data_IF_184345801075
#
_entry.id   IF_184345801075
#
_cell.length_a   1.000
_cell.length_b   1.000
_cell.length_c   1.000
_cell.angle_alpha   90.00
_cell.angle_beta   90.00
_cell.angle_gamma   90.00
#
_symmetry.space_group_name_H-M   'P 1'
#
loop_
_entity.id
_entity.type
_entity.pdbx_description
1 polymer ?
#
# COMPACT_ATOMS: atom_id res chain seq x y z
N UNK A 1 8.31 27.67 11.28
CA UNK A 1 8.01 27.43 12.87
C UNK A 1 9.27 27.12 12.89
N UNK A 2 10.59 27.05 13.69
CA UNK A 2 11.54 26.32 14.29
C UNK A 2 10.74 24.75 14.46
N UNK A 3 11.19 23.48 14.59
CA UNK A 3 10.97 22.59 15.01
C UNK A 3 11.53 22.07 17.01
N UNK A 4 11.22 22.73 17.76
CA UNK A 4 11.50 22.31 18.74
C UNK A 4 11.90 20.54 19.09
N UNK A 5 13.12 20.56 19.06
CA UNK A 5 13.61 19.50 19.57
C UNK A 5 13.03 18.53 20.85
N UNK A 6 12.27 18.11 21.03
CA UNK A 6 11.80 17.92 22.39
C UNK A 6 12.21 16.06 22.82
N UNK A 7 13.00 16.41 23.51
CA UNK A 7 13.67 15.09 23.87
C UNK A 7 12.45 14.26 24.91
N UNK A 8 12.15 13.32 24.29
CA UNK A 8 10.83 12.06 24.65
C UNK A 8 11.42 10.91 25.35
N UNK A 9 11.30 10.52 26.67
CA UNK A 9 11.77 9.69 27.32
C UNK A 9 10.92 8.54 27.76
N UNK A 10 11.58 7.44 27.59
CA UNK A 10 10.31 6.25 28.18
C UNK A 10 10.91 5.31 28.95
N UNK A 11 10.52 5.03 30.29
CA UNK A 11 11.76 4.43 31.33
C UNK A 11 13.11 4.69 30.99
N UNK A 12 13.53 5.37 31.71
CA UNK A 12 14.99 7.15 31.41
C UNK A 12 15.68 6.65 29.72
N UNK A 13 14.99 6.01 29.00
CA UNK A 13 15.36 5.77 27.20
C UNK A 13 15.05 6.75 27.04
N UNK A 14 16.21 8.14 26.06
CA UNK A 14 15.90 8.62 25.00
C UNK A 14 15.33 8.09 24.30
N UNK A 15 13.67 8.29 23.38
CA UNK A 15 13.48 7.87 21.95
C UNK A 15 13.83 8.62 20.88
N UNK A 16 14.46 7.99 19.84
CA UNK A 16 14.85 8.45 18.97
C UNK A 16 13.71 9.03 17.85
N UNK A 17 14.29 10.82 17.55
CA UNK A 17 13.42 11.47 16.63
C UNK A 17 13.35 11.00 15.19
N UNK A 18 12.81 10.64 14.65
CA UNK A 18 12.45 10.39 13.09
C UNK A 18 11.67 11.10 12.14
N UNK A 19 11.60 11.32 11.08
CA UNK A 19 10.96 12.26 10.18
C UNK A 19 9.75 10.72 9.65
N UNK A 20 9.76 9.62 9.64
CA UNK A 20 8.92 8.47 9.37
C UNK A 20 10.07 7.49 9.62
N UNK A 21 8.53 6.59 10.10
CA UNK A 21 8.39 5.26 10.77
C UNK A 21 8.03 3.96 10.40
N UNK A 22 8.12 3.02 10.11
CA UNK A 22 6.98 1.67 9.87
C UNK A 22 6.52 0.73 11.10
N UNK A 23 5.58 1.12 11.73
CA UNK A 23 5.32 0.47 12.90
C UNK A 23 3.80 -0.69 12.06
N UNK A 24 4.05 -2.35 12.28
CA UNK A 24 3.52 -3.05 12.15
C UNK A 24 3.49 -3.41 10.26
N UNK A 25 4.15 -2.74 9.62
CA UNK A 25 4.32 -2.59 8.08
C UNK A 25 3.62 -1.21 7.25
N UNK A 26 3.08 -0.59 8.58
CA UNK A 26 2.67 0.51 8.23
C UNK A 26 3.32 2.04 8.17
N UNK A 27 3.74 2.62 7.18
CA UNK A 27 4.36 3.98 6.94
C UNK A 27 3.59 5.23 7.89
N UNK A 28 4.18 5.41 8.70
CA UNK A 28 3.71 7.00 9.61
C UNK A 28 5.16 7.84 9.16
N UNK A 29 4.67 9.07 9.34
CA UNK A 29 5.32 10.32 8.94
C UNK A 29 4.87 11.51 9.54
N UNK A 30 5.99 12.18 10.16
CA UNK A 30 5.61 13.43 10.55
C UNK A 30 4.89 14.56 10.09
N UNK A 31 5.59 14.67 8.97
CA UNK A 31 5.11 15.69 7.24
C UNK A 31 3.94 15.72 6.46
N UNK A 32 3.32 16.48 6.49
CA UNK A 32 2.14 16.78 5.90
C UNK A 32 2.24 15.79 4.41
N UNK A 33 1.26 15.39 3.51
CA UNK A 33 0.50 14.34 3.33
C UNK A 33 1.13 12.86 3.08
N UNK A 34 1.57 12.33 4.33
CA UNK A 34 1.80 11.14 5.22
C UNK A 34 1.02 10.00 4.30
N UNK A 35 -0.44 9.79 4.30
CA UNK A 35 -1.04 9.02 3.93
C UNK A 35 -1.21 8.83 2.32
N UNK A 36 -0.76 9.54 1.38
CA UNK A 36 -1.03 9.75 0.19
C UNK A 36 0.45 8.77 -0.01
N UNK A 37 1.81 8.68 1.00
CA UNK A 37 3.12 7.97 0.30
C UNK A 37 2.73 6.51 0.99
N UNK A 38 2.04 6.21 1.94
CA UNK A 38 1.61 4.88 2.35
C UNK A 38 1.17 4.39 1.63
N UNK A 39 -0.26 4.78 0.65
CA UNK A 39 -0.97 4.31 -0.22
C UNK A 39 -0.22 4.17 -1.54
N UNK A 40 0.70 4.89 -2.12
CA UNK A 40 1.45 4.31 -3.05
C UNK A 40 2.91 3.75 -2.86
N UNK A 41 2.81 3.36 -0.97
CA UNK A 41 3.68 1.95 -1.05
C UNK A 41 2.89 0.66 -1.05
N UNK A 42 2.12 0.73 -0.45
CA UNK A 42 1.03 -0.56 -1.00
C UNK A 42 0.50 -0.77 -2.15
N UNK A 43 0.42 0.38 -3.05
CA UNK A 43 -0.16 0.51 -4.30
C UNK A 43 1.33 -0.47 -4.61
N UNK A 44 2.11 -0.20 -4.45
CA UNK A 44 3.45 -0.35 -4.79
C UNK A 44 3.70 -1.96 -4.17
N UNK A 45 3.10 -2.22 -3.20
CA UNK A 45 3.47 -3.47 -2.48
C UNK A 45 2.26 -4.88 -3.19
N UNK A 46 1.29 -4.38 -3.95
CA UNK A 46 0.49 -5.17 -4.89
C UNK A 46 1.34 -5.84 -6.14
N UNK A 47 1.90 -5.15 -6.57
CA UNK A 47 2.91 -5.14 -8.20
C UNK A 47 3.82 -6.64 -7.72
N UNK A 48 4.37 -7.08 -6.66
CA UNK A 48 5.46 -8.49 -6.00
C UNK A 48 4.43 -9.10 -5.74
N UNK A 49 3.27 -8.65 -4.89
CA UNK A 49 2.03 -10.03 -5.09
C UNK A 49 1.09 -10.46 -6.08
N UNK A 50 1.19 -9.11 -6.98
CA UNK A 50 0.98 -10.33 -8.79
C UNK A 50 2.18 -10.79 -9.72
N UNK A 51 3.24 -10.31 -9.37
CA UNK A 51 4.84 -10.98 -9.87
C UNK A 51 4.60 -12.44 -9.01
N UNK A 52 4.13 -12.56 -7.75
CA UNK A 52 4.46 -14.23 -7.56
C UNK A 52 3.57 -14.94 -8.15
N UNK A 53 2.22 -14.63 -9.07
CA UNK A 53 1.70 -15.74 -9.46
C UNK A 53 1.17 -15.17 -10.93
N UNK A 54 2.26 -14.28 -11.75
CA UNK A 54 2.21 -14.57 -12.79
C UNK A 54 2.11 -15.07 -13.77
N UNK A 55 2.66 -16.64 -13.20
CA UNK A 55 1.83 -17.53 -14.54
C UNK A 55 0.66 -17.77 -14.41
N UNK A 56 0.11 -17.44 -12.92
CA UNK A 56 -1.57 -18.17 -13.36
C UNK A 56 -1.85 -16.09 -14.28
N UNK A 57 -2.00 -15.75 -13.74
CA UNK A 57 -2.63 -14.41 -14.28
C UNK A 57 -2.27 -13.99 -15.81
N UNK A 58 -0.85 -14.64 -15.99
CA UNK A 58 -0.66 -14.30 -17.65
C UNK A 58 -0.60 -15.33 -18.65
N UNK A 59 -0.91 -16.64 -17.93
CA UNK A 59 -1.20 -17.91 -18.91
C UNK A 59 -2.95 -17.53 -19.34
N UNK A 60 -3.35 -18.68 -20.11
CA UNK A 60 -4.89 -19.09 -20.56
C UNK A 60 -5.35 -19.89 -19.52
N UNK A 61 -6.00 -19.17 -18.70
CA UNK A 61 -6.66 -19.79 -17.26
C UNK A 61 -7.84 -19.28 -17.13
N UNK A 62 -8.81 -19.94 -16.74
CA UNK A 62 -10.07 -19.09 -16.61
C UNK A 62 -10.06 -18.27 -15.63
N UNK A 63 -10.94 -17.08 -15.94
CA UNK A 63 -11.23 -15.41 -15.49
C UNK A 63 -11.52 -15.72 -14.30
N UNK A 64 -12.14 -16.72 -13.50
CA UNK A 64 -12.77 -16.88 -12.24
C UNK A 64 -11.44 -17.40 -11.45
N UNK A 65 -10.59 -18.19 -12.20
CA UNK A 65 -9.54 -18.54 -11.05
C UNK A 65 -8.89 -17.65 -10.86
N UNK A 66 -8.20 -16.57 -11.82
CA UNK A 66 -7.54 -15.57 -11.76
C UNK A 66 -8.07 -14.53 -10.48
N UNK A 67 -9.25 -13.89 -10.57
CA UNK A 67 -10.29 -13.46 -9.72
C UNK A 67 -9.79 -13.42 -8.75
N UNK A 68 -10.13 -15.01 -7.75
CA UNK A 68 -10.22 -15.73 -6.82
C UNK A 68 -8.33 -15.47 -6.11
N UNK A 69 -7.64 -15.50 -6.78
CA UNK A 69 -6.17 -15.70 -6.39
C UNK A 69 -5.81 -14.03 -6.51
N UNK A 70 -6.06 -13.01 -7.43
CA UNK A 70 -6.09 -11.51 -7.53
C UNK A 70 -6.97 -11.16 -5.79
N UNK A 71 -8.08 -11.58 -5.61
CA UNK A 71 -8.92 -11.27 -4.45
C UNK A 71 -8.28 -11.97 -3.39
N UNK A 72 -7.70 -13.12 -3.24
CA UNK A 72 -6.85 -13.35 -1.98
C UNK A 72 -5.07 -12.76 -1.59
N UNK A 73 -4.87 -12.72 -2.78
CA UNK A 73 -3.26 -12.32 -2.85
C UNK A 73 -2.79 -10.82 -3.31
N UNK A 74 -3.68 -10.46 -4.23
CA UNK A 74 -3.36 -8.98 -4.65
C UNK A 74 -4.01 -7.58 -3.88
N UNK A 75 -5.13 -8.13 -3.83
CA UNK A 75 -5.83 -6.97 -3.29
C UNK A 75 -5.55 -6.61 -1.83
N UNK A 76 -5.35 -7.58 -1.00
CA UNK A 76 -5.06 -7.41 0.62
C UNK A 76 -3.89 -7.04 0.51
N UNK A 77 -2.76 -7.34 -0.56
CA UNK A 77 -1.45 -6.33 -0.44
C UNK A 77 -1.53 -5.21 -0.35
N UNK A 78 -2.29 -4.39 -1.52
CA UNK A 78 -2.86 -3.07 -2.04
C UNK A 78 -3.60 -2.65 -1.36
N UNK A 79 -4.45 -3.10 -0.39
CA UNK A 79 -5.52 -2.88 0.89
C UNK A 79 -5.44 -2.45 2.04
N UNK A 80 -4.21 -3.57 2.59
CA UNK A 80 -3.67 -3.52 3.82
C UNK A 80 -3.54 -2.07 4.80
N UNK A 81 -4.13 -1.53 6.02
CA UNK A 81 -4.35 -0.36 6.68
C UNK A 81 -5.55 0.37 5.63
N UNK A 82 -6.27 0.01 4.85
CA UNK A 82 -6.66 0.92 4.26
C UNK A 82 -8.22 1.49 5.32
N UNK A 83 -8.29 0.80 6.43
CA UNK A 83 -9.49 1.13 7.57
C UNK A 83 -9.06 2.17 8.22
N UNK A 84 -7.49 2.33 8.06
CA UNK A 84 -6.74 3.37 9.20
C UNK A 84 -6.77 4.57 7.75
N UNK A 85 -6.72 4.47 6.81
CA UNK A 85 -6.65 5.87 6.25
C UNK A 85 -7.85 6.72 6.07
N UNK A 86 -7.74 8.07 5.97
CA UNK A 86 -8.98 9.13 5.24
C UNK A 86 -9.43 8.79 4.06
N UNK A 87 -11.30 8.76 4.32
CA UNK A 87 -11.69 8.37 3.14
C UNK A 87 -12.18 9.42 2.14
N UNK A 88 -10.50 9.73 1.56
CA UNK A 88 -10.37 11.32 0.68
C UNK A 88 -10.79 10.36 -0.86
N UNK A 89 -11.83 10.81 -1.40
CA UNK A 89 -11.64 11.03 -3.05
C UNK A 89 -9.99 11.33 -3.57
N UNK A 90 -9.04 11.59 -3.38
CA UNK A 90 -8.14 11.53 -3.94
C UNK A 90 -7.61 9.91 -3.48
N UNK A 91 -7.18 9.67 -2.67
CA UNK A 91 -7.29 8.47 -2.29
C UNK A 91 -7.76 6.92 -2.76
N UNK A 92 -9.10 7.15 -3.04
CA UNK A 92 -10.01 6.19 -3.85
C UNK A 92 -9.85 6.40 -5.26
N UNK A 93 -9.15 7.39 -5.95
CA UNK A 93 -8.70 7.42 -7.24
C UNK A 93 -7.95 7.19 -7.70
N UNK A 94 -6.68 7.28 -6.74
CA UNK A 94 -5.49 6.29 -7.04
C UNK A 94 -5.13 4.98 -6.53
N UNK A 95 -6.30 4.37 -5.89
CA UNK A 95 -6.34 2.63 -5.56
C UNK A 95 -6.73 2.42 -6.89
N UNK A 96 -8.32 2.81 -7.41
CA UNK A 96 -8.97 2.25 -8.22
C UNK A 96 -8.05 2.78 -9.79
N UNK A 97 -7.60 3.17 -9.65
CA UNK A 97 -6.39 3.63 -10.97
C UNK A 97 -5.68 2.51 -10.96
N UNK A 98 -4.58 2.24 -9.90
CA UNK A 98 -3.43 0.76 -9.65
C UNK A 98 -4.61 -0.25 -10.02
N UNK A 99 -6.14 -0.52 -9.25
CA UNK A 99 -6.21 -1.82 -9.06
C UNK A 99 -7.02 -1.94 -11.17
N UNK A 100 -7.28 -1.04 -11.75
CA UNK A 100 -7.87 -1.03 -12.79
C UNK A 100 -6.50 -1.41 -14.20
N UNK A 101 -5.34 -0.99 -13.06
CA UNK A 101 -3.69 -1.17 -14.25
C UNK A 101 -3.64 -2.67 -14.42
N UNK A 102 -3.51 -3.00 -12.71
CA UNK A 102 -3.46 -4.93 -12.54
C UNK A 102 -4.11 -5.55 -13.12
N UNK A 103 -5.99 -5.28 -13.39
CA UNK A 103 -6.52 -6.22 -14.07
C UNK A 103 -6.44 -5.84 -15.45
N UNK A 104 -6.31 -4.96 -16.22
CA UNK A 104 -5.89 -4.65 -17.86
C UNK A 104 -4.70 -5.77 -17.66
N UNK A 105 -3.50 -5.70 -16.90
CA UNK A 105 -2.44 -6.31 -17.07
C UNK A 105 -2.73 -8.46 -16.81
N UNK A 106 -3.20 -8.73 -16.15
CA UNK A 106 -3.96 -9.83 -15.87
C UNK A 106 -5.05 -10.28 -16.89
N UNK A 107 -5.90 -9.36 -17.99
CA UNK A 107 -6.66 -9.53 -18.98
C UNK A 107 -5.86 -9.56 -20.49
N UNK A 108 -4.46 -8.91 -20.35
CA UNK A 108 -3.54 -8.78 -21.33
C UNK A 108 -4.59 -7.61 -22.65
N UNK A 109 -4.94 -6.42 -21.86
CA UNK A 109 -5.70 -5.22 -22.28
C UNK A 109 -4.76 -4.46 -22.33
N UNK A 110 -4.48 -4.00 -23.24
CA UNK A 110 -3.48 -2.64 -23.89
C UNK A 110 -4.36 -0.96 -23.35
#
# INVERSE_FOLDING_TARGET
>A
MMETDTSIYVNNTQIENVESYIYLGHRYSTRYKNQDMEIQRRITAGWPAFAKHRDIFKNNIGTCLKRQIYNSCVLPAMTYGAETWAPTTHAKNKLAAAHRKIERSMLNIT
#
